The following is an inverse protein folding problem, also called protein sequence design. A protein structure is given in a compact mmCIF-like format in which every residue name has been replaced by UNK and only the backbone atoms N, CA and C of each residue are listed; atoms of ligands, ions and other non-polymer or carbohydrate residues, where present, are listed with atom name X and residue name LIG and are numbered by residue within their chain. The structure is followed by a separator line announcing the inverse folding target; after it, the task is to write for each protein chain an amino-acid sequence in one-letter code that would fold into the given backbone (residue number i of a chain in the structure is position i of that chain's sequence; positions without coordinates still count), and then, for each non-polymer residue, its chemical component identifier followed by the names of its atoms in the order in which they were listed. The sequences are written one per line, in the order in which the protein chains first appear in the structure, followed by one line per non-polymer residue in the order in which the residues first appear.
data_IF_878306041342
#
_entry.id   IF_878306041342
#
_cell.length_a   1.000
_cell.length_b   1.000
_cell.length_c   1.000
_cell.angle_alpha   90.00
_cell.angle_beta   90.00
_cell.angle_gamma   90.00
#
_symmetry.space_group_name_H-M   'P 1'
#
loop_
_entity.id
_entity.type
_entity.pdbx_description
1 polymer ?
#
# COMPACT_ATOMS: atom_id res chain seq x y z
N UNK A 1 13.92 -2.55 14.64
CA UNK A 1 14.38 -2.42 13.15
C UNK A 1 13.99 -2.65 11.80
N UNK A 2 13.71 -1.37 10.73
CA UNK A 2 13.03 -1.89 9.69
C UNK A 2 13.50 -2.73 8.50
N UNK A 3 14.59 -2.66 8.28
CA UNK A 3 15.59 -3.31 7.52
C UNK A 3 15.69 -5.05 7.76
N UNK A 4 15.04 -5.20 8.66
CA UNK A 4 15.85 -6.76 9.27
C UNK A 4 14.24 -7.79 9.54
N UNK A 5 14.75 -8.80 9.26
CA UNK A 5 13.92 -9.70 9.21
C UNK A 5 14.94 -10.91 9.77
N UNK A 6 14.27 -11.92 11.34
CA UNK A 6 14.95 -12.72 11.76
C UNK A 6 14.82 -14.05 11.91
N UNK A 7 15.40 -15.03 11.77
CA UNK A 7 14.68 -16.43 12.01
C UNK A 7 15.65 -17.11 13.01
N UNK A 8 14.51 -18.17 13.87
CA UNK A 8 15.69 -18.97 14.83
C UNK A 8 15.17 -20.29 14.38
N UNK A 9 16.26 -21.35 14.57
CA UNK A 9 15.69 -22.82 13.66
C UNK A 9 16.77 -23.33 14.49
N UNK A 10 15.75 -24.25 15.34
CA UNK A 10 16.86 -25.57 15.91
C UNK A 10 16.23 -26.82 15.15
N UNK A 11 16.95 -27.70 15.65
CA UNK A 11 16.99 -29.27 15.54
C UNK A 11 17.54 -30.03 16.58
N UNK A 12 16.99 -31.47 16.63
CA UNK A 12 17.27 -31.94 17.49
C UNK A 12 17.34 -33.38 17.55
N UNK A 13 18.04 -34.43 17.08
CA UNK A 13 17.73 -35.90 16.90
C UNK A 13 16.81 -36.37 17.90
N UNK A 14 15.82 -37.27 18.39
CA UNK A 14 15.45 -37.70 18.64
C UNK A 14 15.83 -39.12 19.64
N UNK A 15 16.17 -40.47 18.27
CA UNK A 15 16.38 -41.61 18.51
C UNK A 15 17.63 -41.94 18.51
N UNK A 16 18.67 -41.57 17.13
CA UNK A 16 19.64 -41.78 16.59
C UNK A 16 20.84 -40.84 16.71
N UNK A 17 22.21 -41.10 16.76
CA UNK A 17 23.16 -40.04 16.65
C UNK A 17 23.07 -40.05 14.86
N UNK A 18 22.88 -38.28 14.47
CA UNK A 18 22.31 -38.10 13.09
C UNK A 18 23.53 -36.98 12.45
N UNK A 19 23.82 -37.28 11.51
CA UNK A 19 24.73 -36.04 10.97
C UNK A 19 23.59 -35.28 10.22
N UNK A 20 23.67 -33.81 10.61
CA UNK A 20 22.90 -32.97 10.16
C UNK A 20 23.14 -32.10 9.01
N UNK A 21 22.95 -31.23 8.00
CA UNK A 21 22.83 -30.43 7.33
C UNK A 21 22.30 -29.48 6.59
N UNK A 22 22.46 -28.63 7.13
CA UNK A 22 21.65 -26.80 6.53
C UNK A 22 22.03 -26.51 6.01
N UNK A 23 20.93 -25.94 4.90
CA UNK A 23 21.42 -25.03 3.94
C UNK A 23 20.59 -23.89 4.06
N UNK A 24 21.09 -22.53 4.59
CA UNK A 24 20.74 -21.37 4.48
C UNK A 24 21.14 -20.66 3.13
N UNK A 25 19.89 -19.86 2.55
CA UNK A 25 20.46 -19.25 1.57
C UNK A 25 19.54 -17.79 1.05
N UNK A 26 20.45 -16.97 0.24
CA UNK A 26 19.63 -15.63 -0.03
C UNK A 26 19.36 -16.39 -1.84
N UNK A 27 18.29 -15.99 -2.40
CA UNK A 27 17.84 -16.20 -3.59
C UNK A 27 17.20 -15.03 -4.71
N UNK A 28 17.52 -15.24 -5.75
CA UNK A 28 16.97 -13.82 -6.40
C UNK A 28 16.75 -14.67 -7.84
N UNK A 29 16.19 -14.30 -8.57
CA UNK A 29 14.92 -14.75 -9.79
C UNK A 29 14.54 -16.30 -9.77
N UNK A 30 14.25 -16.55 -8.02
CA UNK A 30 13.14 -17.95 -8.17
C UNK A 30 12.30 -18.36 -9.07
N UNK A 31 12.33 -19.40 -9.72
CA UNK A 31 11.13 -20.01 -10.21
C UNK A 31 9.58 -20.09 -9.86
N UNK A 32 8.89 -19.12 -9.35
CA UNK A 32 7.50 -19.10 -9.46
C UNK A 32 7.11 -20.20 -10.01
N UNK A 33 5.55 -20.79 -9.43
CA UNK A 33 4.86 -21.57 -10.53
C UNK A 33 4.11 -20.83 -11.54
N UNK A 34 3.69 -21.46 -12.59
CA UNK A 34 3.31 -21.18 -13.75
C UNK A 34 2.08 -20.87 -13.65
N UNK A 35 1.69 -19.97 -13.77
CA UNK A 35 -0.42 -19.61 -14.32
C UNK A 35 -0.44 -20.67 -15.31
N UNK A 36 -1.51 -20.56 -13.82
CA UNK A 36 -2.72 -21.77 -15.34
C UNK A 36 -3.00 -21.42 -16.20
N UNK A 37 -2.64 -20.15 -16.89
CA UNK A 37 -2.59 -19.76 -18.43
C UNK A 37 -4.16 -18.92 -17.97
N UNK A 38 -4.99 -18.42 -16.72
CA UNK A 38 -5.69 -17.59 -16.82
C UNK A 38 -5.27 -16.30 -16.92
N UNK A 39 -5.99 -15.92 -17.83
CA UNK A 39 -5.43 -14.05 -18.02
C UNK A 39 -5.79 -12.89 -17.19
N UNK A 40 -6.37 -13.41 -15.66
CA UNK A 40 -6.67 -12.26 -15.10
C UNK A 40 -5.54 -12.81 -13.91
N UNK A 41 -4.95 -13.99 -13.65
CA UNK A 41 -3.66 -13.91 -12.86
C UNK A 41 -2.50 -13.25 -12.65
N UNK A 42 -2.12 -12.94 -11.78
CA UNK A 42 -1.22 -11.84 -11.39
C UNK A 42 0.01 -11.92 -12.71
N UNK A 43 0.78 -11.44 -13.28
CA UNK A 43 1.86 -11.95 -13.94
C UNK A 43 3.20 -11.95 -13.31
N UNK A 44 3.73 -13.51 -13.44
CA UNK A 44 4.79 -14.10 -12.75
C UNK A 44 6.17 -13.17 -13.48
N UNK A 45 6.49 -12.57 -13.02
CA UNK A 45 7.90 -12.00 -13.80
C UNK A 45 8.89 -12.63 -13.91
N UNK A 46 9.31 -13.10 -15.09
CA UNK A 46 10.60 -13.69 -15.46
C UNK A 46 11.67 -13.62 -15.44
N UNK A 47 12.48 -13.76 -13.92
CA UNK A 47 13.94 -13.29 -13.62
C UNK A 47 13.87 -11.22 -13.67
N UNK A 48 13.36 -11.09 -12.65
CA UNK A 48 13.31 -9.48 -13.13
C UNK A 48 14.45 -8.46 -12.64
N UNK A 49 15.40 -9.44 -12.22
CA UNK A 49 16.36 -8.65 -11.26
C UNK A 49 17.72 -9.24 -12.22
N UNK A 50 18.61 -8.07 -12.48
CA UNK A 50 20.30 -8.06 -13.19
C UNK A 50 20.95 -8.23 -11.79
N UNK A 51 21.84 -9.29 -11.72
CA UNK A 51 22.85 -9.33 -10.96
C UNK A 51 23.56 -8.10 -11.05
N UNK A 52 24.47 -7.28 -9.86
CA UNK A 52 25.42 -6.44 -9.79
C UNK A 52 26.54 -6.82 -8.54
N UNK A 53 26.56 -7.72 -7.66
CA UNK A 53 27.52 -7.72 -6.47
C UNK A 53 26.58 -9.35 -5.69
N UNK A 54 27.73 -10.09 -5.52
CA UNK A 54 27.29 -11.19 -4.55
C UNK A 54 28.71 -11.44 -3.79
N UNK A 55 28.05 -12.09 -2.66
CA UNK A 55 29.43 -12.00 -1.53
C UNK A 55 29.20 -13.41 -0.91
N UNK A 56 29.95 -13.82 -0.56
CA UNK A 56 29.81 -15.49 0.50
C UNK A 56 31.41 -15.10 1.12
N UNK A 57 31.36 -14.49 2.55
CA UNK A 57 32.73 -14.98 3.89
C UNK A 57 31.88 -15.16 4.93
N UNK A 58 32.50 -16.41 5.38
CA UNK A 58 32.16 -16.97 6.74
C UNK A 58 30.89 -17.39 6.89
N UNK A 59 30.39 -16.87 8.20
CA UNK A 59 28.88 -16.99 8.14
C UNK A 59 28.12 -15.66 6.91
N UNK A 60 28.89 -14.90 6.14
CA UNK A 60 28.11 -13.33 5.97
C UNK A 60 27.87 -13.63 4.41
N UNK A 61 26.76 -13.54 3.46
CA UNK A 61 26.07 -13.84 2.43
C UNK A 61 25.31 -12.00 1.93
N UNK A 62 25.96 -11.57 0.40
CA UNK A 62 24.91 -10.53 0.05
C UNK A 62 24.78 -10.99 -1.21
N UNK A 63 23.92 -10.39 -1.46
CA UNK A 63 23.55 -10.22 -3.32
C UNK A 63 23.05 -8.81 -3.30
N UNK A 64 23.15 -8.60 -4.31
CA UNK A 64 22.93 -7.17 -4.77
C UNK A 64 22.22 -6.80 -6.23
N UNK A 65 21.21 -6.94 -6.55
CA UNK A 65 20.64 -6.84 -8.05
C UNK A 65 20.08 -5.59 -8.06
N UNK A 66 19.71 -5.36 -9.50
CA UNK A 66 19.00 -4.35 -10.52
C UNK A 66 17.26 -4.52 -10.87
N UNK A 67 16.56 -4.02 -10.97
CA UNK A 67 15.41 -4.42 -11.74
C UNK A 67 15.46 -3.62 -12.99
N UNK A 68 15.61 -5.19 -14.03
CA UNK A 68 15.98 -4.46 -15.32
C UNK A 68 15.28 -2.82 -16.09
N UNK A 69 13.62 -2.92 -15.96
CA UNK A 69 12.80 -1.80 -16.54
C UNK A 69 13.33 -0.36 -15.51
N UNK A 70 12.59 -0.50 -14.16
CA UNK A 70 12.79 0.71 -13.31
C UNK A 70 14.21 1.22 -12.71
N UNK A 71 15.14 0.03 -12.89
CA UNK A 71 16.51 0.44 -12.47
C UNK A 71 16.80 0.48 -11.27
N UNK A 72 15.59 0.28 -10.53
CA UNK A 72 15.71 -0.02 -8.82
C UNK A 72 17.07 -0.87 -8.19
N UNK A 73 17.86 -0.99 -7.48
CA UNK A 73 18.54 -1.55 -6.66
C UNK A 73 18.28 -2.11 -5.28
N UNK A 74 18.93 -3.31 -5.08
CA UNK A 74 18.06 -4.66 -3.87
C UNK A 74 18.99 -4.92 -4.04
N UNK A 75 19.37 -4.37 -2.44
CA UNK A 75 20.37 -5.42 -1.70
C UNK A 75 19.81 -5.92 -0.49
N UNK A 76 20.55 -7.48 -0.73
CA UNK A 76 20.16 -8.42 0.48
C UNK A 76 21.31 -9.32 1.22
N UNK A 77 21.56 -8.97 2.45
CA UNK A 77 22.87 -9.43 3.36
C UNK A 77 21.88 -10.14 4.11
N UNK A 78 22.86 -11.43 4.79
CA UNK A 78 22.46 -12.28 5.84
C UNK A 78 23.94 -12.35 6.70
N UNK A 79 23.94 -13.02 7.85
CA UNK A 79 24.39 -13.70 9.16
C UNK A 79 23.84 -14.20 9.76
N UNK A 80 24.89 -14.97 10.46
CA UNK A 80 24.18 -16.50 11.02
C UNK A 80 25.34 -16.56 12.33
N UNK A 81 24.21 -16.84 12.89
CA UNK A 81 24.88 -17.65 14.57
C UNK A 81 24.77 -19.01 14.68
N UNK A 82 25.84 -20.03 14.78
CA UNK A 82 25.35 -21.23 14.58
C UNK A 82 26.12 -21.66 15.88
N UNK A 83 25.17 -22.30 17.24
CA UNK A 83 25.72 -23.23 18.32
C UNK A 83 24.77 -24.10 18.06
N UNK A 84 25.70 -25.65 18.38
CA UNK A 84 25.55 -26.88 18.59
C UNK A 84 27.18 -26.90 19.46
N UNK A 85 26.42 -28.51 20.46
CA UNK A 85 27.81 -29.32 20.61
C UNK A 85 28.80 -29.85 19.82
N UNK A 86 29.85 -29.86 20.09
CA UNK A 86 31.26 -30.68 19.29
C UNK A 86 31.49 -29.55 17.85
N UNK A 87 32.20 -30.42 16.88
CA UNK A 87 32.69 -30.03 15.62
C UNK A 87 31.22 -29.32 15.07
N UNK A 88 31.82 -28.23 14.28
CA UNK A 88 30.25 -27.44 13.36
C UNK A 88 31.49 -27.20 12.27
N UNK A 89 31.42 -27.91 11.07
CA UNK A 89 31.82 -27.31 9.91
C UNK A 89 31.27 -26.51 9.34
N UNK A 90 31.57 -25.25 8.79
CA UNK A 90 30.43 -24.32 7.46
C UNK A 90 31.43 -24.27 6.23
N UNK A 91 30.61 -23.79 5.39
CA UNK A 91 31.32 -23.46 4.67
C UNK A 91 30.30 -22.80 3.62
N UNK A 92 30.80 -21.34 3.18
CA UNK A 92 29.77 -20.79 2.25
C UNK A 92 30.13 -20.18 0.44
N UNK A 93 29.28 -20.31 -0.15
CA UNK A 93 29.51 -20.29 -1.43
C UNK A 93 28.80 -18.64 -2.48
N UNK A 94 28.95 -18.36 -2.97
CA UNK A 94 28.00 -17.59 -3.66
C UNK A 94 27.92 -17.48 -5.12
N UNK A 95 26.90 -17.12 -5.93
CA UNK A 95 26.99 -17.26 -7.27
C UNK A 95 25.75 -15.82 -7.47
N UNK A 96 25.69 -15.62 -8.93
CA UNK A 96 24.95 -14.39 -9.35
C UNK A 96 23.78 -14.28 -8.50
N UNK A 97 22.49 -15.73 -8.53
CA UNK A 97 21.21 -15.27 -8.08
C UNK A 97 21.44 -16.62 -6.84
N UNK A 98 22.47 -16.47 -6.19
CA UNK A 98 22.53 -17.47 -5.00
C UNK A 98 23.41 -17.10 -4.14
N UNK A 99 23.26 -17.07 -2.57
CA UNK A 99 24.27 -17.14 -2.19
C UNK A 99 24.13 -18.21 -1.23
N UNK A 100 24.46 -19.00 -0.23
CA UNK A 100 24.64 -20.01 0.71
C UNK A 100 25.69 -20.19 1.44
N UNK A 101 24.74 -20.45 2.81
CA UNK A 101 25.66 -21.08 3.68
C UNK A 101 25.19 -22.20 4.33
N UNK A 102 26.21 -23.16 4.12
CA UNK A 102 26.17 -25.35 4.89
C UNK A 102 26.58 -24.94 5.87
N UNK A 103 26.26 -25.63 6.84
CA UNK A 103 26.28 -25.79 7.90
C UNK A 103 26.13 -27.53 8.35
N UNK A 104 27.62 -28.23 8.76
CA UNK A 104 27.20 -29.59 8.98
C UNK A 104 27.18 -29.69 10.47
N UNK A 105 27.05 -30.80 11.20
CA UNK A 105 27.26 -31.04 12.94
C UNK A 105 26.70 -32.58 12.52
N UNK A 106 27.27 -33.22 13.78
CA UNK A 106 26.70 -34.77 14.10
C UNK A 106 26.28 -34.81 15.76
N UNK A 107 25.17 -34.73 15.30
CA UNK A 107 24.74 -34.67 17.06
C UNK A 107 24.14 -35.82 17.77
N UNK A 108 24.23 -36.02 18.86
CA UNK A 108 23.64 -37.43 19.73
C UNK A 108 22.30 -37.02 20.17
N UNK A 109 21.66 -38.15 20.40
CA UNK A 109 20.15 -37.64 20.75
C UNK A 109 20.26 -36.52 21.81
N UNK A 110 19.12 -35.94 22.16
CA UNK A 110 19.58 -34.46 23.53
C UNK A 110 20.22 -33.18 22.95
N UNK A 111 21.33 -33.90 21.94
CA UNK A 111 21.72 -32.26 21.44
C UNK A 111 20.79 -31.48 20.51
N UNK A 112 21.31 -30.23 20.60
CA UNK A 112 20.37 -29.36 19.91
C UNK A 112 21.52 -28.67 18.76
N UNK A 113 21.40 -28.31 17.45
CA UNK A 113 22.05 -27.20 16.90
C UNK A 113 20.97 -26.13 16.79
N UNK A 114 21.48 -24.98 17.03
CA UNK A 114 20.56 -23.85 16.98
C UNK A 114 21.46 -23.15 15.75
N UNK A 115 20.58 -22.86 14.88
CA UNK A 115 20.67 -21.50 13.48
C UNK A 115 19.97 -20.27 14.12
N UNK A 116 20.83 -19.00 14.39
CA UNK A 116 20.05 -17.83 13.81
C UNK A 116 20.66 -16.93 12.66
N UNK A 117 19.62 -17.08 11.69
CA UNK A 117 20.17 -15.96 10.59
C UNK A 117 19.17 -14.44 10.31
N UNK A 118 19.85 -13.52 10.16
CA UNK A 118 19.23 -11.93 10.74
C UNK A 118 19.72 -11.64 9.12
N UNK A 119 18.54 -11.01 8.35
CA UNK A 119 18.58 -10.69 7.26
C UNK A 119 18.13 -9.07 7.16
N UNK A 120 18.71 -8.46 6.34
CA UNK A 120 18.76 -6.99 6.39
C UNK A 120 18.44 -6.58 4.80
N UNK A 121 17.59 -6.14 4.32
CA UNK A 121 16.89 -5.79 2.56
C UNK A 121 17.51 -4.02 2.71
N UNK A 122 17.42 -3.93 1.33
CA UNK A 122 17.85 -2.63 1.58
C UNK A 122 17.40 -2.22 -0.12
N UNK A 123 16.66 -1.64 -0.59
CA UNK A 123 16.37 -0.98 -1.81
C UNK A 123 16.30 0.73 -1.95
N UNK A 124 17.12 1.09 -3.34
CA UNK A 124 16.63 2.23 -3.91
C UNK A 124 16.91 2.50 -5.29
N UNK A 125 16.32 3.18 -5.76
CA UNK A 125 16.43 4.20 -7.21
C UNK A 125 17.53 4.89 -7.14
N UNK A 126 18.60 5.55 -6.43
CA UNK A 126 19.22 6.60 -6.94
C UNK A 126 20.40 6.40 -6.14
N UNK A 127 20.95 5.40 -4.89
CA UNK A 127 21.85 5.09 -4.13
C UNK A 127 23.37 3.83 -5.32
N UNK A 128 24.22 4.35 -5.11
CA UNK A 128 25.33 3.54 -5.77
C UNK A 128 25.10 1.94 -5.25
N UNK A 129 26.06 1.08 -5.98
CA UNK A 129 25.89 -0.20 -5.90
C UNK A 129 26.82 -0.74 -3.78
N UNK A 130 27.58 0.36 -3.97
CA UNK A 130 28.72 0.36 -2.99
C UNK A 130 27.39 0.87 -1.38
N UNK A 131 27.19 1.86 -1.82
CA UNK A 131 26.09 2.43 -0.70
C UNK A 131 25.08 1.82 -0.94
N UNK A 132 24.20 0.80 -1.19
CA UNK A 132 23.94 -0.38 -0.93
C UNK A 132 24.09 -1.38 -0.47
N UNK A 133 25.34 -1.96 -0.71
CA UNK A 133 25.81 -2.34 0.54
C UNK A 133 26.50 -2.56 1.56
N UNK A 134 27.28 -1.01 1.57
CA UNK A 134 27.24 -0.47 2.94
C UNK A 134 25.76 -0.42 3.77
N UNK A 135 24.64 0.04 3.25
CA UNK A 135 23.67 -0.13 4.24
C UNK A 135 23.04 -1.33 5.30
N UNK A 136 23.01 -2.14 3.76
CA UNK A 136 22.72 -3.60 4.57
C UNK A 136 23.76 -4.45 5.35
N UNK A 137 25.11 -4.14 5.24
CA UNK A 137 26.07 -4.25 5.80
C UNK A 137 25.88 -3.71 7.68
N UNK A 138 25.60 -2.15 7.25
CA UNK A 138 25.28 -0.93 8.56
C UNK A 138 23.77 -1.94 9.28
N UNK A 139 22.93 -2.18 9.11
CA UNK A 139 21.97 -2.82 9.23
C UNK A 139 22.04 -3.95 10.22
N UNK A 140 22.75 -4.81 9.36
CA UNK A 140 23.24 -5.93 10.05
C UNK A 140 24.08 -6.07 11.68
N UNK A 141 24.98 -5.22 11.32
CA UNK A 141 25.69 -4.49 12.51
C UNK A 141 24.79 -4.00 13.61
N UNK A 142 24.05 -2.92 13.39
CA UNK A 142 23.19 -2.75 14.16
C UNK A 142 22.49 -4.02 15.48
N UNK A 143 21.77 -4.69 13.89
CA UNK A 143 21.18 -6.07 14.85
C UNK A 143 21.85 -6.80 15.42
N UNK A 144 23.05 -6.92 14.86
CA UNK A 144 24.09 -7.92 15.58
C UNK A 144 24.40 -7.55 16.92
N UNK A 145 24.31 -5.67 17.08
CA UNK A 145 24.63 -5.41 19.01
C UNK A 145 23.26 -5.52 19.71
N UNK A 146 22.28 -5.67 19.39
CA UNK A 146 21.18 -5.73 19.91
C UNK A 146 20.95 -7.32 20.16
N UNK A 147 21.37 -8.31 19.42
CA UNK A 147 21.04 -9.95 19.27
C UNK A 147 19.85 -10.15 19.04
N UNK A 148 19.56 -11.68 19.41
CA UNK A 148 17.63 -12.54 19.01
C UNK A 148 17.10 -11.54 19.84
N UNK A 149 17.56 -11.56 21.32
CA UNK A 149 16.50 -11.37 22.39
C UNK A 149 16.06 -9.53 22.62
N UNK A 150 17.14 -8.70 21.89
CA UNK A 150 16.86 -7.45 21.76
C UNK A 150 15.69 -7.42 20.15
N UNK A 151 16.39 -7.87 19.03
CA UNK A 151 15.20 -8.07 18.28
C UNK A 151 13.50 -8.45 19.03
N UNK A 152 13.41 -9.58 19.21
CA UNK A 152 12.12 -9.50 20.29
C UNK A 152 11.61 -8.54 21.20
N UNK A 153 12.54 -8.20 21.85
CA UNK A 153 12.28 -6.85 22.74
C UNK A 153 11.72 -6.11 21.78
N UNK A 154 12.37 -5.70 21.02
CA UNK A 154 12.07 -4.59 20.09
C UNK A 154 10.52 -4.55 19.50
N UNK A 155 10.36 -5.56 19.01
CA UNK A 155 9.01 -6.31 18.49
C UNK A 155 8.24 -6.40 18.89
N UNK A 156 7.95 -6.76 20.40
CA UNK A 156 7.13 -7.21 21.34
C UNK A 156 6.84 -5.72 22.04
N UNK A 157 7.27 -4.76 22.13
CA UNK A 157 7.52 -3.21 22.50
C UNK A 157 6.28 -2.42 21.48
N UNK A 158 6.89 -2.77 20.19
CA UNK A 158 5.89 -2.15 19.26
C UNK A 158 4.86 -2.46 18.74
N UNK A 159 4.27 -3.71 19.22
CA UNK A 159 2.90 -4.47 19.47
C UNK A 159 2.00 -4.59 20.53
N UNK A 160 2.92 -4.82 21.30
CA UNK A 160 2.19 -3.77 22.59
C UNK A 160 1.88 -3.08 23.12
N UNK A 161 2.32 -1.56 22.26
CA UNK A 161 2.10 0.21 22.14
C UNK A 161 0.77 -0.28 20.94
N UNK A 162 1.20 -0.72 20.21
CA UNK A 162 -0.12 -1.11 19.39
C UNK A 162 -1.32 -1.54 19.73
N UNK A 163 -1.37 -2.71 20.41
CA UNK A 163 -2.57 -3.22 21.25
C UNK A 163 -3.34 -2.83 21.88
N UNK A 164 -2.00 -1.98 22.79
CA UNK A 164 -2.86 -1.36 23.99
C UNK A 164 -3.88 -0.14 23.53
N UNK A 165 -3.78 0.25 22.76
CA UNK A 165 -4.48 1.66 21.58
C UNK A 165 -5.61 1.02 20.82
N UNK A 166 -5.62 -0.17 20.04
CA UNK A 166 -6.30 -0.63 18.77
C UNK A 166 -6.61 -2.13 19.02
N UNK A 167 -6.73 -2.52 19.89
CA UNK A 167 -7.30 -3.79 20.39
C UNK A 167 -8.58 -3.51 20.50
N UNK A 168 -9.71 -4.44 19.74
CA UNK A 168 -11.17 -4.49 20.45
C UNK A 168 -11.39 -5.84 20.84
N UNK A 169 -12.20 -5.88 21.76
CA UNK A 169 -12.47 -6.95 22.61
C UNK A 169 -13.62 -7.53 22.24
N UNK A 170 -14.30 -9.25 21.81
CA UNK A 170 -15.24 -9.35 21.94
C UNK A 170 -15.54 -10.43 22.40
N UNK A 171 -17.02 -10.26 23.36
CA UNK A 171 -17.23 -11.15 24.31
C UNK A 171 -18.01 -12.02 23.84
N UNK A 172 -17.92 -13.08 24.41
CA UNK A 172 -19.29 -14.25 23.61
C UNK A 172 -18.82 -14.94 22.70
N UNK A 173 -17.59 -14.73 21.85
CA UNK A 173 -16.96 -15.65 20.28
C UNK A 173 -15.71 -15.64 20.09
N UNK A 174 -15.19 -16.17 20.67
CA UNK A 174 -13.47 -16.56 20.44
C UNK A 174 -13.32 -16.57 19.06
N UNK A 175 -13.90 -16.98 17.98
CA UNK A 175 -13.67 -17.16 16.48
C UNK A 175 -13.77 -15.99 16.21
N UNK A 176 -14.34 -14.85 16.48
CA UNK A 176 -14.87 -13.33 16.02
C UNK A 176 -13.70 -12.44 16.70
N UNK A 177 -13.27 -12.83 17.75
CA UNK A 177 -12.40 -12.50 18.37
C UNK A 177 -10.64 -12.08 18.16
N UNK A 178 -10.36 -13.87 17.57
CA UNK A 178 -9.38 -13.56 16.44
C UNK A 178 -9.20 -13.77 15.33
N UNK A 179 -10.42 -13.30 14.68
CA UNK A 179 -10.89 -12.64 13.33
C UNK A 179 -11.02 -11.23 13.21
N UNK A 180 -11.39 -10.67 13.74
CA UNK A 180 -11.01 -8.82 14.06
C UNK A 180 -9.36 -9.07 14.66
N UNK A 181 -8.56 -9.26 15.67
CA UNK A 181 -7.06 -9.42 15.80
C UNK A 181 -5.93 -9.76 14.76
N UNK A 182 -6.58 -10.77 13.78
CA UNK A 182 -6.32 -11.13 12.90
C UNK A 182 -6.43 -9.70 11.67
N UNK A 183 -7.73 -9.14 11.96
CA UNK A 183 -7.97 -8.24 10.67
C UNK A 183 -6.99 -6.91 11.06
N UNK A 184 -6.96 -6.73 12.24
CA UNK A 184 -6.29 -5.61 12.73
C UNK A 184 -4.53 -5.39 12.17
N UNK A 185 -4.43 -6.79 12.81
CA UNK A 185 -2.82 -7.05 12.72
C UNK A 185 -2.22 -7.06 11.40
N UNK A 186 -2.86 -7.96 10.24
CA UNK A 186 -2.47 -7.44 8.92
C UNK A 186 -2.73 -5.57 8.29
N UNK A 187 -3.51 -5.00 8.78
CA UNK A 187 -4.01 -3.97 8.43
C UNK A 187 -2.51 -3.35 8.88
N UNK A 188 -2.34 -3.34 10.20
CA UNK A 188 -0.88 -2.83 10.74
C UNK A 188 0.28 -2.95 10.25
N UNK A 189 0.68 -4.50 9.56
CA UNK A 189 1.57 -4.70 8.85
C UNK A 189 1.53 -4.32 7.53
N UNK A 190 0.53 -3.85 6.53
CA UNK A 190 0.43 -3.45 5.39
C UNK A 190 0.68 -2.40 5.19
N UNK A 191 0.41 -1.32 6.07
CA UNK A 191 0.48 0.14 6.34
C UNK A 191 0.99 0.83 6.95
N UNK A 192 1.28 0.24 8.65
CA UNK A 192 2.49 1.25 9.73
C UNK A 192 3.56 1.29 9.14
N UNK A 193 4.39 0.60 7.98
CA UNK A 193 5.79 0.88 7.85
C UNK A 193 5.43 1.12 5.92
N UNK A 194 4.35 1.81 5.61
CA UNK A 194 4.71 2.31 4.54
C UNK A 194 5.80 3.50 4.31
N UNK A 195 5.33 4.39 4.85
CA UNK A 195 6.42 6.00 5.28
C UNK A 195 6.58 6.47 3.51
N UNK A 196 5.79 7.22 3.17
CA UNK A 196 5.34 7.38 1.95
C UNK A 196 5.69 6.65 0.49
N UNK A 197 4.85 5.70 0.86
CA UNK A 197 4.99 4.83 0.01
C UNK A 197 3.17 4.29 -0.24
N UNK A 198 2.50 3.78 -1.59
CA UNK A 198 1.47 3.21 -1.67
C UNK A 198 0.96 2.10 -0.64
N UNK A 199 0.31 2.04 -0.23
CA UNK A 199 -0.48 0.92 0.30
C UNK A 199 -1.35 -0.38 -0.45
N UNK A 200 -0.65 -1.63 -0.66
CA UNK A 200 -0.88 -2.35 -2.11
C UNK A 200 -2.48 -2.76 -1.76
N UNK A 201 -3.25 -3.03 -2.66
CA UNK A 201 -4.84 -3.93 -2.02
C UNK A 201 -4.71 -5.04 -1.67
N UNK A 202 -3.50 -5.75 -1.82
CA UNK A 202 -2.69 -7.29 -1.33
C UNK A 202 -1.87 -7.08 -0.19
N UNK A 203 -1.57 -6.01 0.33
CA UNK A 203 -0.22 -5.58 1.17
C UNK A 203 0.94 -6.31 0.97
N UNK A 204 1.64 -7.07 1.64
CA UNK A 204 2.90 -7.52 0.79
C UNK A 204 2.70 -9.22 0.77
N UNK A 205 1.18 -9.99 0.89
CA UNK A 205 0.99 -11.04 1.25
C UNK A 205 1.26 -11.97 0.27
N UNK A 206 0.96 -11.66 -0.79
CA UNK A 206 0.92 -12.21 -2.28
C UNK A 206 1.01 -11.54 -3.74
N UNK A 207 1.21 -12.09 -5.02
CA UNK A 207 0.71 -11.48 -6.11
C UNK A 207 -0.34 -10.71 -6.81
N UNK A 208 -1.80 -10.89 -6.31
CA UNK A 208 -2.81 -10.69 -6.37
C UNK A 208 -2.41 -8.90 -6.42
N UNK A 209 -2.83 -8.65 -7.32
CA UNK A 209 -3.06 -6.68 -8.58
C UNK A 209 -1.71 -6.41 -8.01
N UNK A 210 -0.81 -7.51 -8.29
CA UNK A 210 0.24 -6.92 -8.96
C UNK A 210 1.12 -5.72 -7.72
N UNK A 211 0.78 -5.87 -6.35
CA UNK A 211 1.14 -4.32 -5.48
C UNK A 211 1.02 -3.55 -5.64
N UNK A 212 -0.10 -2.98 -6.40
CA UNK A 212 -1.01 -1.86 -6.92
C UNK A 212 -1.54 -1.67 -5.68
N UNK A 213 -1.80 -0.46 -5.56
CA UNK A 213 -2.47 0.65 -4.90
C UNK A 213 -3.71 1.17 -5.73
N UNK A 214 -4.90 0.98 -4.67
CA UNK A 214 -6.32 1.97 -5.20
C UNK A 214 -7.19 2.22 -4.53
N UNK A 215 -7.98 2.93 -5.08
CA UNK A 215 -8.98 3.62 -3.33
C UNK A 215 -9.43 2.96 -2.33
N UNK A 216 -9.14 1.51 -2.22
CA UNK A 216 -8.81 0.86 -1.11
C UNK A 216 -8.00 1.18 -0.24
N UNK A 217 -7.04 1.58 0.21
CA UNK A 217 -5.93 2.75 0.67
C UNK A 217 -6.79 3.77 1.34
N UNK A 218 -7.17 4.33 0.69
CA UNK A 218 -8.19 5.92 1.52
C UNK A 218 -9.65 5.30 1.92
N UNK A 219 -10.33 4.51 1.05
CA UNK A 219 -11.73 4.38 1.95
C UNK A 219 -11.86 3.00 2.82
N UNK A 220 -10.94 2.10 2.71
CA UNK A 220 -11.02 0.98 3.76
C UNK A 220 -9.88 0.85 4.74
N UNK A 221 -8.21 1.08 4.53
CA UNK A 221 -7.44 1.32 4.94
C UNK A 221 -7.02 2.30 6.01
N UNK A 222 -6.84 3.61 4.91
CA UNK A 222 -6.54 5.22 6.25
C UNK A 222 -7.73 5.35 7.15
N UNK A 223 -9.10 4.73 7.18
CA UNK A 223 -9.99 4.98 8.06
C UNK A 223 -9.72 4.27 9.55
N UNK A 224 -9.68 2.70 9.50
CA UNK A 224 -9.09 2.12 10.55
C UNK A 224 -7.55 2.82 11.40
N UNK A 225 -6.61 2.75 9.97
CA UNK A 225 -5.24 3.75 10.71
C UNK A 225 -4.98 5.04 11.53
N UNK A 226 -6.31 6.12 10.84
CA UNK A 226 -6.72 7.15 11.26
C UNK A 226 -6.25 6.92 12.77
N UNK A 227 -7.73 6.14 13.56
CA UNK A 227 -7.59 5.98 14.92
C UNK A 227 -6.39 4.91 15.73
N UNK A 228 -6.15 4.13 15.15
CA UNK A 228 -5.09 3.45 15.54
C UNK A 228 -3.80 3.71 15.51
N UNK A 229 -3.16 4.13 14.39
CA UNK A 229 -1.95 4.73 13.56
C UNK A 229 -1.81 5.92 12.75
N UNK A 230 -2.47 6.71 13.67
CA UNK A 230 -2.57 8.20 12.53
C UNK A 230 -1.33 8.96 11.98
N UNK A 231 0.13 8.28 12.45
CA UNK A 231 1.23 8.94 11.84
C UNK A 231 1.46 8.24 10.25
N UNK A 232 0.91 6.91 10.25
CA UNK A 232 0.90 6.31 9.09
C UNK A 232 0.07 6.60 7.95
N UNK A 233 -1.07 7.39 7.78
CA UNK A 233 -1.87 8.15 7.72
C UNK A 233 -1.76 9.19 6.79
N UNK A 234 -0.95 10.14 7.58
CA UNK A 234 0.31 11.22 6.97
C UNK A 234 0.59 10.69 5.84
N UNK A 235 1.49 9.69 6.55
CA UNK A 235 2.54 9.70 5.11
C UNK A 235 2.39 8.87 3.52
N UNK A 236 1.29 8.36 3.95
CA UNK A 236 0.31 7.66 2.64
C UNK A 236 -0.18 8.45 1.84
N UNK A 237 -0.97 9.62 2.46
CA UNK A 237 -1.31 11.00 2.18
C UNK A 237 -0.12 11.64 1.64
N UNK A 238 1.00 11.85 2.15
CA UNK A 238 2.26 12.81 1.24
C UNK A 238 2.55 11.88 0.05
N UNK A 239 2.10 10.28 0.16
CA UNK A 239 2.93 9.71 -1.16
C UNK A 239 1.54 10.15 -1.79
N UNK A 240 0.58 10.54 -1.76
CA UNK A 240 -0.23 10.62 -2.90
C UNK A 240 0.06 12.30 -3.25
N UNK A 241 0.49 13.30 -2.28
CA UNK A 241 1.01 13.96 -2.96
C UNK A 241 2.22 14.04 -3.58
N UNK A 242 3.41 13.55 -3.23
CA UNK A 242 4.72 13.28 -4.15
C UNK A 242 3.99 12.75 -5.49
N UNK A 243 2.79 12.42 -5.60
CA UNK A 243 2.52 11.84 -7.66
C UNK A 243 1.74 12.67 -7.68
N UNK A 244 1.32 14.01 -7.40
CA UNK A 244 0.77 14.85 -7.64
C UNK A 244 1.09 15.37 -9.30
N UNK A 245 2.10 15.24 -9.43
CA UNK A 245 3.02 15.55 -10.77
C UNK A 245 2.17 14.68 -12.13
N UNK A 246 2.59 13.27 -11.79
CA UNK A 246 1.65 12.23 -12.47
C UNK A 246 0.00 12.15 -12.67
N UNK A 247 -0.60 12.56 -11.63
CA UNK A 247 -2.15 12.84 -11.63
C UNK A 247 -2.32 14.18 -12.44
N UNK A 248 -1.58 15.04 -12.16
CA UNK A 248 -1.69 16.17 -12.91
C UNK A 248 -1.79 16.37 -15.14
N UNK A 249 0.03 15.07 -14.94
CA UNK A 249 -0.17 14.91 -16.66
C UNK A 249 -0.66 14.23 -17.13
N UNK A 250 -1.64 13.04 -16.01
CA UNK A 250 -2.81 12.16 -16.25
C UNK A 250 -4.04 13.53 -16.81
N UNK A 251 -4.48 14.11 -15.72
CA UNK A 251 -5.59 14.82 -15.99
C UNK A 251 -5.56 15.43 -17.55
N UNK A 252 -4.16 16.48 -17.57
CA UNK A 252 -3.74 16.65 -19.09
C UNK A 252 -4.02 16.16 -20.16
N UNK A 253 -3.55 14.63 -20.50
CA UNK A 253 -3.62 13.66 -20.75
C UNK A 253 -5.41 13.84 -21.29
N UNK A 254 -6.19 13.91 -20.28
CA UNK A 254 -8.16 13.44 -20.55
C UNK A 254 -8.35 14.67 -20.81
N UNK A 255 -7.81 16.04 -21.43
CA UNK A 255 -8.00 17.16 -21.72
C UNK A 255 -8.83 18.05 -20.47
N UNK A 256 -8.25 17.27 -18.87
CA UNK A 256 -9.21 17.72 -17.95
C UNK A 256 -8.12 18.67 -17.16
N UNK A 257 -8.37 19.88 -16.28
CA UNK A 257 -7.92 20.41 -15.08
C UNK A 257 -7.79 19.37 -13.58
N UNK A 258 -6.76 20.29 -12.76
CA UNK A 258 -6.44 19.18 -11.56
C UNK A 258 -5.97 18.22 -11.64
N UNK A 259 -5.74 17.47 -10.81
CA UNK A 259 -5.35 16.16 -10.89
C UNK A 259 -6.13 14.71 -10.52
N UNK A 260 -6.13 14.29 -11.74
CA UNK A 260 -6.57 12.95 -12.26
C UNK A 260 -5.82 11.59 -11.57
N UNK A 261 -6.13 11.40 -10.35
CA UNK A 261 -5.32 10.52 -9.60
C UNK A 261 -5.97 8.71 -10.60
N UNK A 262 -4.52 8.43 -10.62
CA UNK A 262 -4.87 6.82 -11.25
C UNK A 262 -6.09 5.87 -10.38
N UNK A 263 -6.84 4.98 -11.22
CA UNK A 263 -7.28 3.85 -10.60
C UNK A 263 -6.79 3.01 -9.62
N UNK A 264 -5.45 2.59 -10.27
CA UNK A 264 -4.49 1.41 -9.90
C UNK A 264 -2.92 1.97 -9.89
N UNK A 265 -2.12 2.05 -9.34
CA UNK A 265 -0.52 2.91 -9.39
C UNK A 265 0.09 2.34 -8.66
N UNK A 266 1.33 1.74 -9.31
CA UNK A 266 2.66 1.53 -7.88
C UNK A 266 3.55 3.16 -8.41
N UNK A 267 3.28 4.21 -8.65
CA UNK A 267 4.73 4.73 -8.85
C UNK A 267 3.68 6.54 -8.96
N UNK A 268 2.20 6.13 -9.12
CA UNK A 268 1.58 7.76 -9.18
C UNK A 268 1.17 7.78 -11.10
N UNK A 269 1.93 6.69 -11.30
CA UNK A 269 1.01 6.32 -13.02
C UNK A 269 -0.18 5.73 -13.24
N UNK A 270 -0.88 5.51 -14.24
CA UNK A 270 -2.38 4.84 -14.57
C UNK A 270 -1.42 3.54 -15.01
N UNK A 271 -1.83 2.51 -13.92
CA UNK A 271 -1.19 0.85 -14.52
C UNK A 271 -2.88 0.04 -14.91
N UNK A 272 -3.76 0.58 -14.94
CA UNK A 272 -4.96 -0.13 -15.07
C UNK A 272 -5.21 -0.47 -16.57
N UNK A 273 -5.46 -1.89 -17.35
CA UNK A 273 -5.65 -1.77 -18.49
C UNK A 273 -7.10 -2.27 -18.68
N UNK A 274 -7.87 -1.24 -17.97
CA UNK A 274 -9.53 -1.63 -17.69
C UNK A 274 -9.57 0.19 -17.85
N UNK A 275 -10.54 0.22 -19.30
CA UNK A 275 -10.55 1.79 -19.37
C UNK A 275 -11.58 1.83 -18.83
N UNK A 276 -12.90 1.24 -18.45
CA UNK A 276 -13.85 1.94 -18.01
C UNK A 276 -13.68 2.30 -16.72
N UNK A 277 -12.43 1.74 -15.52
CA UNK A 277 -12.11 2.13 -14.68
C UNK A 277 -10.83 3.02 -14.34
N UNK A 278 -9.96 2.93 -15.07
CA UNK A 278 -8.63 3.79 -15.11
C UNK A 278 -8.88 4.58 -16.25
N UNK A 279 -9.95 5.25 -16.85
CA UNK A 279 -9.98 6.33 -17.73
C UNK A 279 -11.90 7.11 -16.88
N UNK A 280 -12.26 6.93 -16.12
CA UNK A 280 -14.02 7.09 -15.50
C UNK A 280 -14.10 6.92 -14.13
N UNK A 281 -13.13 6.60 -13.60
CA UNK A 281 -13.72 6.02 -11.84
C UNK A 281 -12.88 7.24 -11.59
N UNK A 282 -12.99 8.35 -11.77
CA UNK A 282 -12.46 9.70 -10.79
C UNK A 282 -13.11 9.92 -9.16
N UNK A 283 -13.55 8.95 -8.81
CA UNK A 283 -13.84 8.96 -7.36
C UNK A 283 -12.70 8.76 -6.78
N UNK A 284 -11.56 8.11 -7.08
CA UNK A 284 -10.42 7.91 -6.19
C UNK A 284 -10.06 9.86 -5.95
N UNK A 285 -10.25 10.46 -6.66
CA UNK A 285 -9.66 11.90 -6.24
C UNK A 285 -10.48 12.32 -4.92
N UNK A 286 -11.75 12.15 -5.01
CA UNK A 286 -12.73 12.08 -3.77
C UNK A 286 -12.59 11.59 -2.26
N UNK A 287 -12.14 10.13 -2.72
CA UNK A 287 -11.59 9.28 -1.62
C UNK A 287 -10.62 9.96 -1.12
N UNK A 288 -9.09 10.28 -2.25
CA UNK A 288 -8.31 11.28 -0.97
C UNK A 288 -8.19 12.20 -0.47
N UNK A 289 -9.44 13.14 -1.14
CA UNK A 289 -9.69 14.00 -0.38
C UNK A 289 -10.43 14.23 0.61
N UNK A 290 -10.81 12.86 1.24
CA UNK A 290 -12.28 12.74 2.20
C UNK A 290 -11.28 11.86 2.99
N UNK A 291 -10.52 11.51 2.68
CA UNK A 291 -9.41 10.72 4.00
C UNK A 291 -8.62 11.98 4.54
N UNK A 292 -8.09 12.91 3.65
CA UNK A 292 -7.37 13.58 3.95
C UNK A 292 -8.15 14.85 5.18
N UNK A 293 -9.36 15.20 4.87
CA UNK A 293 -10.53 15.59 5.77
C UNK A 293 -10.52 14.64 7.08
N UNK A 294 -10.83 13.52 7.04
CA UNK A 294 -11.03 12.68 8.18
C UNK A 294 -9.64 12.47 8.86
N UNK A 295 -8.64 12.38 7.91
CA UNK A 295 -7.22 12.61 9.18
C UNK A 295 -7.07 14.05 10.13
N UNK A 296 -7.35 15.03 9.19
CA UNK A 296 -6.97 16.28 10.06
C UNK A 296 -8.23 16.80 11.07
N UNK A 297 -9.54 16.29 10.84
CA UNK A 297 -10.61 16.18 12.05
C UNK A 297 -10.55 15.28 12.68
N UNK A 298 -9.75 14.09 12.93
CA UNK A 298 -9.91 13.11 13.80
C UNK A 298 -8.44 13.60 14.48
N UNK A 299 -7.33 13.80 13.93
CA UNK A 299 -5.88 14.66 14.61
C UNK A 299 -5.71 15.77 15.19
N UNK A 300 -6.21 16.68 14.43
CA UNK A 300 -5.92 18.29 14.33
C UNK A 300 -4.66 18.72 14.00
N UNK A 301 -4.14 17.96 12.99
CA UNK A 301 -2.89 18.29 12.54
C UNK A 301 -2.84 19.30 11.76
N UNK A 302 -2.74 20.31 11.86
CA UNK A 302 -2.85 21.56 10.90
C UNK A 302 -1.54 21.70 9.89
N UNK A 303 0.14 21.84 10.32
CA UNK A 303 0.54 21.10 9.73
C UNK A 303 0.36 20.48 8.53
N UNK A 304 0.11 19.25 8.83
CA UNK A 304 -0.60 18.41 7.44
C UNK A 304 -1.47 18.98 6.54
N UNK A 305 -2.36 19.79 7.69
CA UNK A 305 -3.46 20.02 6.80
C UNK A 305 -2.66 21.38 5.56
N UNK A 306 -2.19 22.05 5.96
CA UNK A 306 -1.65 23.36 5.29
C UNK A 306 -0.50 22.67 4.64
N UNK A 307 0.44 21.86 4.82
CA UNK A 307 1.22 21.59 3.44
C UNK A 307 1.05 20.15 2.79
N UNK A 308 0.18 19.59 2.87
CA UNK A 308 -0.22 17.99 2.20
C UNK A 308 -2.19 18.15 2.13
N UNK A 309 -2.65 18.54 2.56
CA UNK A 309 -3.95 18.21 2.47
C UNK A 309 -4.41 19.18 1.50
N UNK A 310 -4.20 20.48 1.38
CA UNK A 310 -4.66 21.67 1.16
C UNK A 310 -4.52 21.58 -0.57
N UNK A 311 -2.96 21.39 -1.07
CA UNK A 311 -2.58 20.60 -1.93
C UNK A 311 -3.73 19.86 -3.25
N UNK A 312 -3.36 18.52 -2.30
CA UNK A 312 -4.59 17.44 -2.12
C UNK A 312 -6.19 17.98 -2.70
N UNK A 313 -6.93 18.66 -1.69
CA UNK A 313 -7.91 19.34 -2.18
C UNK A 313 -8.11 20.17 -3.22
N UNK A 314 -7.17 21.31 -3.62
CA UNK A 314 -7.16 21.89 -4.33
C UNK A 314 -7.37 21.37 -5.75
N UNK A 315 -6.46 20.70 -6.18
CA UNK A 315 -6.05 19.69 -7.08
C UNK A 315 -7.38 18.96 -7.68
N UNK A 316 -7.98 18.42 -6.28
CA UNK A 316 -8.94 17.48 -6.81
C UNK A 316 -10.02 18.56 -6.90
N UNK A 317 -10.74 19.43 -6.50
CA UNK A 317 -11.47 20.30 -7.05
C UNK A 317 -11.45 20.61 -7.84
N UNK A 318 -9.90 21.35 -8.80
CA UNK A 318 -9.21 21.22 -10.25
C UNK A 318 -10.30 20.46 -10.88
N UNK A 319 -10.15 19.31 -10.28
CA UNK A 319 -10.39 18.09 -11.30
C UNK A 319 -11.99 18.55 -11.37
N UNK A 320 -13.13 17.95 -10.34
CA UNK A 320 -14.16 17.80 -10.46
C UNK A 320 -14.86 19.11 -10.89
N UNK A 321 -14.86 20.01 -11.10
CA UNK A 321 -14.98 21.70 -11.46
C UNK A 321 -14.78 21.69 -13.24
N UNK A 322 -13.65 20.52 -13.31
CA UNK A 322 -13.31 20.81 -14.36
C UNK A 322 -14.22 19.38 -15.80
N UNK A 323 -14.62 18.48 -14.81
CA UNK A 323 -15.38 17.04 -14.93
C UNK A 323 -16.36 17.24 -15.67
N UNK A 324 -17.57 18.56 -14.61
CA UNK A 324 -18.90 18.75 -14.37
C UNK A 324 -18.78 19.57 -15.20
N UNK A 325 -20.81 19.85 -15.44
CA UNK A 325 -20.83 21.38 -16.04
C UNK A 325 -22.24 21.71 -15.44
N UNK A 326 -22.30 22.53 -15.72
CA UNK A 326 -23.67 23.12 -15.75
C UNK A 326 -24.88 23.21 -16.50
N UNK A 327 -26.31 22.29 -16.46
CA UNK A 327 -26.86 22.82 -17.58
C UNK A 327 -27.84 24.00 -17.95
N UNK A 328 -29.00 24.08 -18.34
CA UNK A 328 -29.88 25.07 -19.07
C UNK A 328 -30.06 25.30 -17.76
N UNK A 329 -31.03 24.82 -16.06
CA UNK A 329 -31.42 25.30 -15.34
C UNK A 329 -30.32 25.81 -13.81
N UNK A 330 -29.19 25.35 -14.50
CA UNK A 330 -28.24 25.76 -13.58
C UNK A 330 -27.92 24.34 -12.42
N UNK A 331 -27.80 22.91 -12.49
CA UNK A 331 -28.28 22.10 -11.87
C UNK A 331 -26.71 21.67 -12.35
N UNK A 332 -25.17 21.44 -11.30
CA UNK A 332 -23.91 20.81 -11.80
C UNK A 332 -24.03 18.96 -11.82
N UNK A 333 -23.52 18.67 -13.03
CA UNK A 333 -23.69 17.08 -13.43
C UNK A 333 -22.13 16.69 -13.49
N UNK A 334 -22.14 15.41 -13.35
CA UNK A 334 -20.67 14.74 -13.57
C UNK A 334 -20.74 13.53 -14.68
N UNK A 335 -21.16 13.41 -15.46
CA UNK A 335 -21.71 12.25 -16.52
C UNK A 335 -20.57 11.95 -17.43
N UNK A 336 -20.59 10.45 -17.32
CA UNK A 336 -19.30 9.42 -18.36
C UNK A 336 -18.58 9.02 -17.36
N UNK A 337 -18.85 8.68 -16.04
CA UNK A 337 -18.09 8.37 -14.94
C UNK A 337 -18.50 7.08 -14.53
N UNK A 338 -17.00 6.36 -13.96
CA UNK A 338 -17.48 4.81 -13.26
C UNK A 338 -17.59 4.93 -11.80
N UNK A 339 -18.62 4.52 -11.28
CA UNK A 339 -19.04 4.73 -9.93
C UNK A 339 -18.22 3.45 -8.98
N UNK A 340 -18.18 3.31 -7.51
CA UNK A 340 -17.91 2.01 -7.08
C UNK A 340 -18.48 0.32 -7.39
N UNK A 341 -19.35 0.66 -7.75
CA UNK A 341 -20.04 -0.27 -8.40
C UNK A 341 -19.63 -0.88 -9.98
N UNK A 342 -18.30 -1.38 -10.15
CA UNK A 342 -18.27 -1.37 -11.64
C UNK A 342 -18.42 -2.38 -12.60
N UNK A 343 -19.64 -3.15 -12.14
CA UNK A 343 -20.69 -3.34 -13.17
C UNK A 343 -21.62 -2.68 -13.73
N UNK A 344 -21.51 -1.07 -13.30
CA UNK A 344 -22.17 -0.27 -14.19
C UNK A 344 -21.06 0.67 -14.38
N UNK A 345 -20.63 0.85 -15.47
CA UNK A 345 -19.15 1.81 -15.68
C UNK A 345 -20.30 2.70 -16.91
N UNK A 346 -19.51 3.89 -16.51
CA UNK A 346 -19.42 4.92 -17.63
C UNK A 346 -20.81 5.49 -17.94
N UNK A 347 -21.38 6.07 -16.62
CA UNK A 347 -22.68 6.32 -16.28
C UNK A 347 -22.69 8.22 -16.00
N UNK A 348 -24.30 8.29 -15.85
CA UNK A 348 -24.26 9.80 -15.52
C UNK A 348 -25.11 10.02 -14.67
N UNK A 349 -24.09 11.22 -13.19
CA UNK A 349 -24.51 11.39 -12.02
C UNK A 349 -24.68 10.34 -11.26
N UNK A 350 -23.56 10.38 -11.13
CA UNK A 350 -23.45 8.69 -9.87
C UNK A 350 -23.44 9.17 -8.17
N UNK A 351 -24.62 8.57 -7.62
CA UNK A 351 -24.79 9.70 -6.33
C UNK A 351 -23.97 9.57 -5.51
N UNK A 352 -22.72 8.23 -5.64
CA UNK A 352 -21.61 8.39 -4.60
C UNK A 352 -20.24 9.38 -5.08
N UNK A 353 -20.06 9.34 -6.44
CA UNK A 353 -19.48 10.03 -6.65
C UNK A 353 -19.68 11.72 -6.83
N UNK A 354 -21.02 12.31 -7.19
CA UNK A 354 -21.42 13.40 -6.69
C UNK A 354 -21.59 13.93 -5.43
N UNK A 355 -22.30 13.49 -4.56
CA UNK A 355 -21.76 13.44 -2.97
C UNK A 355 -19.98 13.72 -2.91
N UNK A 356 -19.51 12.65 -3.33
CA UNK A 356 -18.04 12.80 -2.50
C UNK A 356 -17.18 13.61 -3.15
N UNK A 357 -17.50 14.22 -4.41
CA UNK A 357 -17.15 15.70 -5.22
C UNK A 357 -17.23 16.76 -4.73
N UNK A 358 -19.05 16.97 -4.05
CA UNK A 358 -19.39 17.86 -3.33
C UNK A 358 -18.58 18.18 -2.01
N UNK A 359 -18.51 17.12 -1.50
CA UNK A 359 -17.59 17.22 -0.19
C UNK A 359 -16.32 17.67 -0.48
N UNK A 360 -15.48 17.33 -1.36
CA UNK A 360 -14.18 17.70 -1.97
C UNK A 360 -14.26 19.60 -1.95
N UNK A 361 -15.24 19.81 -3.05
CA UNK A 361 -15.53 21.22 -3.34
C UNK A 361 -15.48 21.97 -2.16
N UNK A 362 -16.57 21.57 -1.66
CA UNK A 362 -16.89 22.62 0.00
C UNK A 362 -15.27 22.54 0.91
N UNK A 363 -15.07 21.44 0.97
CA UNK A 363 -13.23 21.13 1.88
C UNK A 363 -12.46 22.02 1.14
N UNK A 364 -11.98 21.75 0.14
CA UNK A 364 -11.19 22.90 -0.58
C UNK A 364 -11.19 24.02 -0.35
N UNK A 365 -12.67 24.44 -0.71
CA UNK A 365 -12.95 26.07 -0.16
C UNK A 365 -12.27 26.77 0.84
N UNK A 366 -12.98 26.09 2.12
CA UNK A 366 -12.99 25.68 3.61
C UNK A 366 -11.84 25.85 3.95
N UNK A 367 -10.80 25.17 3.47
CA UNK A 367 -9.20 24.74 3.36
C UNK A 367 -8.18 26.16 2.98
N UNK A 368 -9.07 26.46 1.97
CA UNK A 368 -7.83 28.04 1.47
C UNK A 368 -8.64 28.87 2.15
N UNK A 369 -9.72 29.50 3.02
CA UNK A 369 -9.75 30.77 4.08
C UNK A 369 -9.33 30.25 4.81
N UNK A 370 -9.03 28.78 5.57
CA UNK A 370 -7.97 28.72 6.61
C UNK A 370 -6.63 29.23 6.71
N UNK A 371 -6.20 28.69 4.92
CA UNK A 371 -5.11 28.81 5.03
C UNK A 371 -4.38 29.81 3.23
N UNK A 372 -4.40 31.36 4.21
CA UNK A 372 -5.21 32.13 2.45
C UNK A 372 -4.04 32.17 1.67
N UNK A 373 -2.75 32.62 2.49
CA UNK A 373 -0.92 32.82 2.02
C UNK A 373 -0.80 31.42 1.36
N UNK A 374 -1.25 30.01 1.86
CA UNK A 374 -1.18 28.54 1.19
C UNK A 374 -1.91 28.74 -0.15
N UNK A 375 -2.81 28.77 -0.28
CA UNK A 375 -3.94 28.99 -1.04
C UNK A 375 -3.44 29.95 -2.29
N UNK A 376 -2.96 31.14 -1.89
CA UNK A 376 -2.52 31.96 -2.92
C UNK A 376 -1.00 31.31 -3.84
N UNK A 377 -0.15 30.89 -2.85
CA UNK A 377 1.06 30.20 -3.45
C UNK A 377 0.35 29.14 -4.31
N UNK A 378 -0.48 27.95 -4.16
CA UNK A 378 -1.49 27.44 -5.34
C UNK A 378 -2.23 27.74 -6.51
N UNK A 379 -2.25 29.43 -6.44
CA UNK A 379 -2.59 29.76 -7.69
C UNK A 379 -4.70 30.38 -7.22
N UNK A 380 -4.72 30.04 -6.14
CA UNK A 380 -6.50 30.20 -5.64
C UNK A 380 -6.82 31.50 -5.02
N UNK A 381 -7.18 31.68 -6.24
CA UNK A 381 -8.01 33.30 -6.03
C UNK A 381 -9.56 33.05 -5.25
N UNK A 382 -10.14 34.47 -4.92
CA UNK A 382 -11.50 33.57 -4.20
C UNK A 382 -12.67 33.80 -5.48
N UNK A 383 -12.36 33.93 -6.80
CA UNK A 383 -13.01 33.14 -7.81
C UNK A 383 -13.58 31.61 -8.40
N UNK A 384 -12.36 30.98 -8.23
CA UNK A 384 -11.84 29.92 -7.98
C UNK A 384 -12.77 29.17 -6.60
N UNK A 385 -12.19 29.52 -5.70
CA UNK A 385 -13.33 29.22 -4.64
C UNK A 385 -14.41 29.36 -4.47
N UNK A 386 -15.26 30.34 -4.94
CA UNK A 386 -16.27 30.30 -4.92
C UNK A 386 -16.54 29.34 -6.01
N UNK A 387 -16.50 29.26 -7.40
CA UNK A 387 -17.12 28.34 -8.05
C UNK A 387 -17.34 27.06 -7.85
N UNK A 388 -16.27 26.62 -6.90
CA UNK A 388 -16.08 25.55 -5.69
C UNK A 388 -17.73 25.28 -5.06
N UNK A 389 -17.98 26.32 -4.36
CA UNK A 389 -18.93 26.61 -3.45
C UNK A 389 -20.69 26.29 -4.63
N UNK A 390 -20.73 27.31 -5.28
CA UNK A 390 -21.66 27.11 -6.70
C UNK A 390 -21.65 25.86 -6.60
N UNK A 391 -20.81 25.19 -7.41
CA UNK A 391 -20.57 23.84 -8.02
C UNK A 391 -20.95 22.89 -7.17
N UNK A 392 -20.80 23.29 -5.90
CA UNK A 392 -21.39 22.20 -4.72
C UNK A 392 -22.20 22.25 -4.30
N UNK A 393 -23.26 23.66 -4.50
CA UNK A 393 -24.59 23.92 -4.05
C UNK A 393 -25.47 23.26 -4.99
N UNK A 394 -25.03 22.99 -6.00
CA UNK A 394 -25.57 22.82 -7.66
C UNK A 394 -26.02 21.40 -7.55
N UNK A 395 -24.88 20.59 -7.09
CA UNK A 395 -24.81 19.05 -8.12
C UNK A 395 -26.05 18.47 -7.86
N UNK A 396 -26.46 18.07 -8.73
CA UNK A 396 -27.53 16.88 -9.35
C UNK A 396 -27.44 15.53 -7.99
N UNK A 397 -28.26 15.17 -7.19
CA UNK A 397 -28.30 13.59 -6.63
C UNK A 397 -29.66 13.09 -7.16
N UNK A 398 -29.65 12.44 -7.94
CA UNK A 398 -30.57 11.23 -8.71
C UNK A 398 -31.44 10.66 -7.80
N UNK A 399 -33.04 11.35 -7.37
CA UNK A 399 -33.81 10.76 -6.42
C UNK A 399 -34.67 10.18 -7.27
N UNK A 400 -35.40 9.24 -6.99
CA UNK A 400 -36.52 8.54 -7.75
C UNK A 400 -38.09 8.50 -6.60
N UNK A 401 -38.76 9.65 -6.92
CA UNK A 401 -40.31 10.00 -5.87
C UNK A 401 -41.03 9.06 -5.76
N UNK A 402 -41.06 8.17 -6.95
CA UNK A 402 -41.95 7.35 -7.25
C UNK A 402 -42.21 6.01 -6.18
N UNK A 403 -40.61 5.63 -5.76
CA UNK A 403 -39.95 4.67 -4.75
C UNK A 403 -39.43 5.12 -4.32
N UNK A 404 -39.33 6.22 -3.91
CA UNK A 404 -38.50 6.92 -2.79
C UNK A 404 -36.98 6.63 -2.21
N UNK A 405 -36.45 6.27 -3.58
CA UNK A 405 -34.98 6.21 -3.34
C UNK A 405 -34.06 7.22 -4.04
N UNK A 406 -33.02 7.26 -3.53
CA UNK A 406 -32.21 7.39 -4.13
C UNK A 406 -31.16 6.24 -5.53
N UNK A 407 -30.98 7.22 -6.53
CA UNK A 407 -30.63 5.99 -7.60
C UNK A 407 -29.30 6.02 -7.59
N UNK A 408 -28.37 5.12 -7.98
CA UNK A 408 -26.93 4.71 -7.61
C UNK A 408 -26.31 5.70 -8.64
N UNK A 409 -26.98 5.83 -9.75
CA UNK A 409 -26.36 6.78 -10.86
C UNK A 409 -28.26 7.13 -11.85
N UNK A 410 -28.12 8.39 -12.32
CA UNK A 410 -28.89 8.13 -13.31
C UNK A 410 -29.96 7.48 -14.13
N UNK A 411 -30.97 7.46 -14.17
CA UNK A 411 -32.19 6.16 -14.34
C UNK A 411 -31.57 4.80 -14.04
N UNK A 412 -31.33 4.54 -12.93
CA UNK A 412 -30.77 3.23 -12.41
C UNK A 412 -31.73 2.26 -12.21
N UNK A 413 -32.87 2.89 -11.65
CA UNK A 413 -34.18 2.14 -11.31
C UNK A 413 -34.99 1.69 -12.21
N UNK A 414 -34.84 2.13 -13.41
CA UNK A 414 -35.33 1.39 -14.88
C UNK A 414 -34.87 0.01 -15.36
N UNK A 415 -33.66 -0.40 -14.39
CA UNK A 415 -33.26 -1.77 -15.11
C UNK A 415 -33.74 -2.35 -14.30
N UNK A 416 -33.67 -3.89 -14.85
CA UNK A 416 -34.40 -5.00 -14.56
C UNK A 416 -34.31 -5.09 -13.52
N UNK A 417 -35.15 -5.61 -12.44
CA UNK A 417 -34.42 -6.28 -10.91
C UNK A 417 -33.91 -7.46 -11.23
N UNK A 418 -32.55 -7.44 -10.69
CA UNK A 418 -32.35 -9.03 -10.99
C UNK A 418 -32.85 -9.94 -10.01
N UNK A 419 -33.16 -11.58 -10.30
CA UNK A 419 -33.85 -12.58 -9.96
C UNK A 419 -32.83 -13.49 -9.06
N UNK A 420 -32.55 -12.76 -7.38
CA UNK A 420 -31.54 -13.71 -7.08
C UNK A 420 -31.70 -15.12 -6.44
N UNK A 421 -33.45 -14.78 -6.41
CA UNK A 421 -33.75 -16.54 -5.54
C UNK A 421 -33.95 -17.49 -6.88
N UNK A 422 -33.60 -16.55 -8.09
CA UNK A 422 -33.70 -18.03 -8.71
C UNK A 422 -32.71 -18.10 -9.82
N UNK A 423 -31.60 -17.35 -9.20
CA UNK A 423 -30.35 -17.29 -9.38
C UNK A 423 -29.22 -18.25 -8.73
N UNK A 424 -29.09 -19.30 -9.73
CA UNK A 424 -28.06 -20.42 -9.32
C UNK A 424 -26.93 -20.16 -8.90
N UNK A 425 -26.15 -20.99 -8.77
CA UNK A 425 -24.31 -20.80 -7.96
C UNK A 425 -23.70 -20.61 -9.07
N UNK A 426 -24.20 -20.97 -10.37
CA UNK A 426 -23.53 -20.98 -12.04
C UNK A 426 -23.67 -19.60 -12.72
#
# INVERSE_FOLDING_TARGET
QRAIAAVEYEVEPVDTRTRIVIQSELVANESLPSSDGDPRAAQALQSPLEPEEDLAIGSRLRLVHRTRRSGLRVAVAADHVVDAPGEITTSSESNTDVSRLTITSVLDPGQRLRVQKTVAHGWSGARSRPAMSDQVEAALAAAAHGGWDGLVAEQRDYLDDFWARADVEVHGDEEIQQAVRFALFHVLQAGARAEQRAIPAKGLTGSGYDGHAFWDTEMFVLPLLTYTAPKAVAEALRWRQATLPAARDRATQLGLRGAAFPWRTIDGSEGSAYWPAGTAAFHVAADIAHAAVRYTAATGDLDFERETALELLVETARLWRSLGHHDHHGVFHIDGITGPDEYSAVVDDNTYTNLMARSNLLAAADVCERHPEEATRLGVDEEESAAWRDAAEAVHIPYNEEIGVHEQHAGFTRHQRWDFANTGAD
#
